data_IF_279853443127
#
_entry.id   IF_279853443127
#
_cell.length_a   1.000
_cell.length_b   1.000
_cell.length_c   1.000
_cell.angle_alpha   90.00
_cell.angle_beta   90.00
_cell.angle_gamma   90.00
#
_symmetry.space_group_name_H-M   'P 1'
#
loop_
_entity.id
_entity.type
_entity.pdbx_description
1 polymer ?
#
# COMPACT_ATOMS: atom_id res chain seq x y z
N UNK A 1 -23.66 18.39 -23.19
CA UNK A 1 -23.43 18.86 -22.45
C UNK A 1 -23.95 18.03 -21.02
N UNK A 2 -25.41 18.32 -21.18
CA UNK A 2 -26.28 17.92 -20.05
C UNK A 2 -26.53 16.23 -19.82
N UNK A 3 -26.21 15.41 -20.78
CA UNK A 3 -26.16 14.34 -20.56
C UNK A 3 -24.54 13.39 -20.00
N UNK A 4 -23.71 14.05 -19.61
CA UNK A 4 -22.12 13.98 -19.21
C UNK A 4 -22.54 14.07 -17.48
N UNK A 5 -23.12 15.55 -17.11
CA UNK A 5 -22.87 16.21 -15.92
C UNK A 5 -24.48 14.94 -15.21
N UNK A 6 -25.02 14.77 -15.19
CA UNK A 6 -26.58 13.62 -15.13
C UNK A 6 -25.65 12.00 -14.68
N UNK A 7 -24.78 11.78 -15.48
CA UNK A 7 -23.72 10.55 -15.59
C UNK A 7 -22.99 11.09 -14.38
N UNK A 8 -21.99 11.57 -14.48
CA UNK A 8 -21.11 11.94 -13.54
C UNK A 8 -21.67 12.41 -11.90
N UNK A 9 -22.93 13.08 -11.92
CA UNK A 9 -23.70 12.91 -11.09
C UNK A 9 -24.25 11.27 -9.75
N UNK A 10 -24.85 10.88 -11.03
CA UNK A 10 -25.17 9.45 -10.36
C UNK A 10 -24.06 8.72 -10.19
N UNK A 11 -22.66 8.81 -10.52
CA UNK A 11 -21.71 8.19 -10.26
C UNK A 11 -21.47 8.43 -8.65
N UNK A 12 -21.46 9.83 -8.70
CA UNK A 12 -21.10 10.42 -7.29
C UNK A 12 -22.05 9.93 -6.44
N UNK A 13 -22.80 9.80 -6.61
CA UNK A 13 -24.26 9.55 -5.54
C UNK A 13 -23.85 8.13 -5.13
N UNK A 14 -23.64 7.50 -6.04
CA UNK A 14 -23.45 5.39 -6.28
C UNK A 14 -22.13 5.82 -5.47
N UNK A 15 -21.10 6.13 -5.55
CA UNK A 15 -19.98 6.03 -4.59
C UNK A 15 -19.85 6.40 -2.97
N UNK A 16 -20.48 7.73 -2.90
CA UNK A 16 -21.18 7.75 -1.69
C UNK A 16 -21.61 6.89 -0.85
N UNK A 17 -23.22 6.21 -1.26
CA UNK A 17 -23.71 5.10 -1.22
C UNK A 17 -22.66 3.86 -0.67
N UNK A 18 -22.02 3.37 -1.66
CA UNK A 18 -20.77 2.52 -1.73
C UNK A 18 -20.09 2.62 -0.19
N UNK A 19 -19.72 3.71 -0.05
CA UNK A 19 -18.52 4.45 1.01
C UNK A 19 -19.88 3.84 2.42
N UNK A 20 -20.66 4.79 2.44
CA UNK A 20 -21.47 4.91 3.12
C UNK A 20 -21.60 3.07 4.15
N UNK A 21 -22.29 2.11 2.71
CA UNK A 21 -22.36 0.82 3.22
C UNK A 21 -21.20 -0.08 3.58
N UNK A 22 -20.10 0.73 2.97
CA UNK A 22 -18.48 -0.07 3.61
C UNK A 22 -18.43 0.59 4.63
N UNK A 23 -18.50 1.45 5.16
CA UNK A 23 -18.21 1.84 6.45
C UNK A 23 -19.23 1.54 7.65
N UNK A 24 -20.46 1.35 7.14
CA UNK A 24 -21.63 0.36 8.07
C UNK A 24 -21.12 -0.83 8.40
N UNK A 25 -20.87 -1.63 7.02
CA UNK A 25 -20.30 -2.80 7.42
C UNK A 25 -18.91 -3.22 8.18
N UNK A 26 -17.74 -2.07 8.05
CA UNK A 26 -16.70 -2.30 8.95
C UNK A 26 -16.71 -1.70 10.39
N UNK A 27 -18.04 -1.50 10.66
CA UNK A 27 -18.32 -1.33 12.08
C UNK A 27 -19.19 -1.93 12.72
N UNK A 28 -19.92 -2.90 11.37
CA UNK A 28 -20.32 -4.18 12.24
C UNK A 28 -19.51 -5.52 12.62
N UNK A 29 -18.28 -5.28 11.37
CA UNK A 29 -17.36 -6.63 11.60
C UNK A 29 -16.59 -6.25 12.89
N UNK A 30 -16.62 -5.09 12.98
CA UNK A 30 -15.81 -4.55 14.64
C UNK A 30 -16.50 -4.79 15.38
N UNK A 31 -17.98 -4.92 15.83
CA UNK A 31 -18.55 -4.97 16.90
C UNK A 31 -18.88 -6.52 16.68
N UNK A 32 -19.30 -7.71 15.88
CA UNK A 32 -19.13 -8.83 15.20
C UNK A 32 -17.77 -9.68 16.05
N UNK A 33 -16.91 -8.45 15.95
CA UNK A 33 -15.58 -9.55 15.50
C UNK A 33 -14.62 -10.20 14.66
N UNK A 34 -15.40 -10.22 13.54
CA UNK A 34 -15.13 -10.73 12.19
C UNK A 34 -16.05 -10.59 11.55
N UNK A 35 -15.35 -10.64 10.11
CA UNK A 35 -15.85 -9.74 8.97
C UNK A 35 -17.00 -10.93 8.26
N UNK A 36 -16.70 -12.03 8.22
CA UNK A 36 -17.63 -13.22 8.37
C UNK A 36 -18.89 -13.42 8.84
N UNK A 37 -18.73 -12.86 9.97
CA UNK A 37 -20.32 -12.76 10.81
C UNK A 37 -21.44 -11.61 10.54
N UNK A 38 -20.40 -10.45 10.20
CA UNK A 38 -20.97 -9.33 9.21
C UNK A 38 -21.80 -9.32 7.91
N UNK A 39 -20.92 -10.10 7.45
CA UNK A 39 -21.09 -10.78 5.51
C UNK A 39 -22.35 -11.76 5.76
N UNK A 40 -22.34 -12.35 6.76
CA UNK A 40 -23.82 -13.41 7.18
C UNK A 40 -24.92 -12.73 7.19
N UNK A 41 -24.82 -11.79 8.14
CA UNK A 41 -25.96 -10.81 8.05
C UNK A 41 -26.96 -10.40 6.58
N UNK A 42 -25.46 -9.96 6.00
CA UNK A 42 -25.91 -8.79 4.55
C UNK A 42 -26.24 -10.04 3.73
N UNK A 43 -25.74 -11.12 3.55
CA UNK A 43 -26.02 -12.22 2.55
C UNK A 43 -24.56 -11.80 1.45
N UNK A 44 -23.43 -11.47 2.16
CA UNK A 44 -22.36 -10.85 1.28
C UNK A 44 -21.67 -12.33 0.97
N UNK A 45 -21.03 -12.12 -0.24
CA UNK A 45 -19.96 -13.21 -0.58
C UNK A 45 -18.64 -12.53 -0.30
N UNK A 46 -17.80 -13.71 1.04
CA UNK A 46 -16.41 -13.08 1.34
C UNK A 46 -15.50 -14.03 0.43
N UNK A 47 -14.18 -13.29 -0.58
CA UNK A 47 -13.40 -13.62 -0.40
C UNK A 47 -11.89 -14.24 0.54
N UNK A 48 -11.77 -15.02 0.30
CA UNK A 48 -10.57 -15.16 1.21
C UNK A 48 -8.88 -15.61 0.40
N UNK A 49 -8.17 -14.15 0.47
CA UNK A 49 -6.88 -14.47 0.10
C UNK A 49 -5.94 -15.54 -0.04
N UNK A 50 -5.48 -15.86 -0.46
CA UNK A 50 -3.90 -17.23 -0.51
C UNK A 50 -2.96 -16.18 0.73
N UNK A 51 -1.97 -16.61 0.67
CA UNK A 51 -0.75 -16.00 1.43
C UNK A 51 -0.06 -15.39 0.16
N UNK A 52 -0.04 -13.92 0.87
CA UNK A 52 0.68 -13.01 -0.10
C UNK A 52 1.96 -11.78 0.95
N UNK A 53 2.59 -11.35 -0.21
CA UNK A 53 3.49 -10.42 0.29
C UNK A 53 3.59 -8.78 -0.42
N UNK A 54 4.57 -8.05 -0.19
CA UNK A 54 4.84 -6.68 -0.64
C UNK A 54 4.98 -6.85 -1.95
N UNK A 55 5.36 -7.66 -2.51
CA UNK A 55 6.43 -8.13 -3.61
C UNK A 55 5.22 -9.25 -4.71
N UNK A 56 4.80 -10.40 -4.15
CA UNK A 56 3.78 -11.11 -4.55
C UNK A 56 2.41 -10.37 -3.78
N UNK A 57 1.60 -9.34 -4.37
CA UNK A 57 0.12 -9.06 -3.84
C UNK A 57 -0.98 -9.85 -4.53
N UNK A 58 -1.91 -10.36 -3.72
CA UNK A 58 -3.17 -10.93 -4.24
C UNK A 58 -3.51 -9.79 -4.60
N UNK A 59 -4.53 -10.49 -5.82
CA UNK A 59 -5.12 -9.41 -7.55
C UNK A 59 -6.64 -9.77 -6.49
N UNK A 60 -6.83 -10.60 -5.53
CA UNK A 60 -8.07 -10.14 -4.81
C UNK A 60 -8.76 -9.18 -4.25
N UNK A 61 -7.61 -8.31 -3.75
CA UNK A 61 -8.13 -7.33 -2.78
C UNK A 61 -8.14 -6.54 -3.70
N UNK A 62 -7.93 -6.36 -5.42
CA UNK A 62 -8.24 -4.82 -6.06
C UNK A 62 -7.50 -3.89 -5.55
N UNK A 63 -6.18 -3.79 -4.43
CA UNK A 63 -5.86 -3.09 -4.13
C UNK A 63 -5.22 -1.96 -5.22
N UNK A 64 -5.09 -0.70 -5.47
CA UNK A 64 -4.08 -0.09 -6.48
C UNK A 64 -2.44 0.01 -5.85
N UNK A 65 -1.42 0.34 -6.13
CA UNK A 65 -0.22 -0.20 -5.27
C UNK A 65 -0.04 0.71 -4.33
N UNK A 66 -0.40 1.96 -4.61
CA UNK A 66 -0.23 3.20 -3.35
C UNK A 66 -1.73 2.48 -2.19
N UNK A 67 -2.16 1.83 -2.11
CA UNK A 67 -3.01 1.87 -1.11
C UNK A 67 -2.78 0.50 -0.51
N UNK A 68 -1.59 -0.52 -1.09
CA UNK A 68 -1.76 -1.58 -0.24
C UNK A 68 -1.01 -1.71 0.86
N UNK A 69 -0.15 -0.59 0.98
CA UNK A 69 0.68 -0.41 2.24
C UNK A 69 -0.31 -0.29 3.51
N UNK A 70 -1.43 0.31 3.95
CA UNK A 70 -2.95 0.20 4.57
C UNK A 70 -2.85 -1.31 5.13
N UNK A 71 -2.80 -1.92 4.16
CA UNK A 71 -3.33 -3.66 4.67
C UNK A 71 -1.81 -4.29 5.26
N UNK A 72 -1.24 -3.93 4.61
CA UNK A 72 0.61 -4.53 5.66
C UNK A 72 0.46 -3.68 7.15
N UNK A 73 -0.44 -2.78 7.48
CA UNK A 73 -0.33 -1.76 8.64
C UNK A 73 -1.10 -2.30 9.61
N UNK A 74 -2.00 -3.38 9.10
CA UNK A 74 -2.63 -4.21 9.96
C UNK A 74 -1.76 -5.09 10.80
N UNK A 75 -2.66 -5.58 12.06
CA UNK A 75 -1.76 -6.32 13.34
C UNK A 75 -3.02 -6.80 14.19
N UNK A 76 -2.62 -8.24 14.64
CA UNK A 76 -3.20 -8.97 15.65
C UNK A 76 -4.29 -7.80 16.29
N UNK A 77 -3.77 -7.20 16.94
CA UNK A 77 -4.03 -5.92 17.64
C UNK A 77 -5.64 -4.95 16.61
N UNK A 78 -5.04 -4.59 15.60
CA UNK A 78 -6.23 -3.78 14.55
C UNK A 78 -6.46 -4.76 13.37
N UNK A 79 -7.08 -5.97 13.32
CA UNK A 79 -7.44 -6.89 12.32
C UNK A 79 -7.92 -6.24 11.41
N UNK A 80 -8.68 -4.88 11.54
CA UNK A 80 -9.40 -4.39 10.79
C UNK A 80 -8.99 -3.03 10.23
N UNK A 81 -9.00 -2.41 9.19
CA UNK A 81 -8.67 -1.20 8.24
C UNK A 81 -9.25 0.28 9.14
N UNK A 82 -9.03 1.08 9.07
CA UNK A 82 -9.39 2.44 10.04
C UNK A 82 -10.80 3.08 9.09
N UNK A 83 -10.33 3.17 7.92
CA UNK A 83 -11.51 3.06 6.82
C UNK A 83 -11.71 2.44 5.61
N UNK A 84 -13.01 1.77 4.89
CA UNK A 84 -12.62 1.24 3.47
C UNK A 84 -11.66 1.32 2.40
N UNK A 85 -11.59 0.53 2.12
CA UNK A 85 -10.37 0.61 0.97
C UNK A 85 -10.84 0.96 -0.45
N UNK A 86 -10.47 2.24 -0.78
CA UNK A 86 -10.91 2.88 -1.80
C UNK A 86 -10.25 1.73 -3.12
N UNK A 87 -11.16 1.07 -4.51
CA UNK A 87 -10.50 0.40 -5.31
C UNK A 87 -11.10 1.15 -6.42
N UNK A 88 -10.73 0.46 -7.45
CA UNK A 88 -11.48 0.94 -8.78
C UNK A 88 -13.14 0.78 -9.01
N UNK A 89 -13.93 1.37 -9.03
CA UNK A 89 -15.00 1.08 -8.99
C UNK A 89 -16.12 1.15 -7.87
N UNK A 90 -15.09 1.14 -6.20
CA UNK A 90 -15.91 0.96 -5.46
C UNK A 90 -14.87 0.90 -4.20
N UNK A 91 -15.45 0.04 -3.40
CA UNK A 91 -14.79 -0.06 -2.04
C UNK A 91 -14.95 -1.21 -1.72
N UNK A 92 -13.36 -1.85 -0.52
CA UNK A 92 -13.22 -2.99 -0.13
C UNK A 92 -13.05 -3.04 1.31
N UNK A 93 -14.12 -4.01 1.88
CA UNK A 93 -13.60 -3.98 3.39
C UNK A 93 -13.13 -5.23 3.98
N UNK A 94 -11.74 -5.42 4.19
CA UNK A 94 -10.93 -6.51 4.57
C UNK A 94 -10.38 -7.14 5.96
N UNK A 95 -10.17 -8.20 6.32
CA UNK A 95 -9.97 -8.19 7.89
C UNK A 95 -8.54 -9.50 8.06
N UNK A 96 -7.45 -8.96 8.86
CA UNK A 96 -6.37 -9.97 8.94
C UNK A 96 -6.82 -11.13 9.69
N UNK A 97 -6.66 -11.97 8.62
CA UNK A 97 -6.69 -13.46 9.51
C UNK A 97 -5.50 -14.16 9.93
N UNK A 98 -4.27 -13.89 9.42
CA UNK A 98 -3.13 -14.57 10.14
C UNK A 98 -1.98 -13.74 9.21
N UNK A 99 -0.84 -13.43 10.17
CA UNK A 99 0.58 -12.76 9.69
C UNK A 99 1.41 -13.42 9.99
N UNK A 100 2.26 -13.69 8.82
CA UNK A 100 3.35 -14.86 9.30
C UNK A 100 4.59 -13.86 9.15
N UNK A 101 5.79 -14.04 10.16
CA UNK A 101 6.74 -13.32 10.12
C UNK A 101 8.20 -14.20 8.93
N UNK A 102 8.77 -13.47 8.15
CA UNK A 102 9.77 -14.82 7.27
C UNK A 102 10.60 -15.19 8.27
N UNK A 103 11.47 -16.00 8.20
CA UNK A 103 12.26 -17.03 8.76
C UNK A 103 13.35 -16.30 9.25
N UNK A 104 14.42 -16.35 10.14
CA UNK A 104 14.98 -16.13 10.70
C UNK A 104 16.48 -15.92 9.34
N UNK A 105 16.58 -16.93 8.63
CA UNK A 105 17.36 -17.46 7.59
C UNK A 105 16.99 -16.41 6.56
N UNK A 106 15.78 -16.18 6.23
CA UNK A 106 15.47 -15.23 5.17
C UNK A 106 15.39 -14.04 5.44
N UNK A 107 15.11 -13.65 6.77
CA UNK A 107 15.68 -12.44 7.04
C UNK A 107 16.85 -11.74 7.39
N UNK A 108 17.76 -12.72 7.52
CA UNK A 108 19.08 -12.47 7.90
C UNK A 108 19.90 -12.23 6.75
N UNK A 109 19.41 -13.01 5.07
CA UNK A 109 19.59 -13.03 4.37
C UNK A 109 19.46 -11.44 3.44
N UNK A 110 18.48 -10.93 3.69
CA UNK A 110 17.93 -10.02 3.08
C UNK A 110 18.24 -8.37 4.14
N UNK A 111 18.60 -8.59 5.07
CA UNK A 111 19.31 -7.83 6.33
C UNK A 111 20.15 -7.37 5.53
N UNK A 112 21.28 -8.18 5.17
CA UNK A 112 22.63 -8.34 4.49
C UNK A 112 22.39 -7.71 3.26
N UNK A 113 22.04 -8.11 2.78
CA UNK A 113 21.44 -7.52 1.00
C UNK A 113 21.67 -6.07 1.29
N UNK A 114 20.38 -5.67 1.67
CA UNK A 114 20.05 -4.58 1.78
C UNK A 114 21.15 -3.11 2.68
N UNK A 115 21.84 -4.12 3.70
CA UNK A 115 22.65 -3.03 4.31
C UNK A 115 23.69 -3.10 3.53
N UNK A 116 24.38 -3.53 2.73
CA UNK A 116 25.67 -3.44 1.30
C UNK A 116 25.06 -2.43 0.38
N UNK A 117 23.64 -3.05 -0.14
CA UNK A 117 23.04 -1.71 -1.13
C UNK A 117 22.64 -0.57 -0.56
N UNK A 118 22.42 -0.12 0.54
CA UNK A 118 22.52 0.91 1.53
C UNK A 118 23.70 1.77 1.55
N UNK A 119 24.51 0.83 2.15
CA UNK A 119 26.21 1.54 2.19
C UNK A 119 26.74 1.68 0.72
N UNK A 120 26.79 1.13 0.09
CA UNK A 120 27.35 1.78 -1.62
C UNK A 120 26.38 3.08 -2.26
N UNK A 121 24.98 2.82 -1.75
CA UNK A 121 24.62 4.23 -2.04
C UNK A 121 24.83 5.82 -1.21
N UNK A 122 24.95 5.22 0.15
CA UNK A 122 25.91 6.43 0.80
C UNK A 122 27.21 6.60 0.21
N UNK A 123 28.07 6.14 0.11
CA UNK A 123 29.16 5.85 -0.36
C UNK A 123 29.63 6.77 -1.41
N UNK A 124 28.15 6.48 -2.54
CA UNK A 124 28.48 6.92 -3.97
C UNK A 124 27.95 8.28 -3.58
N UNK A 125 26.75 8.72 -2.98
CA UNK A 125 25.98 9.75 -2.88
C UNK A 125 27.28 10.96 -2.09
N UNK A 126 28.08 10.32 -0.56
CA UNK A 126 29.44 10.53 -0.19
C UNK A 126 30.51 11.35 -1.17
N UNK A 127 30.68 10.29 -2.37
CA UNK A 127 31.78 11.03 -2.89
C UNK A 127 31.44 11.59 -3.93
N UNK A 128 30.38 12.18 -5.05
CA UNK A 128 29.86 13.03 -5.52
C UNK A 128 29.85 14.32 -5.01
N UNK A 129 29.30 14.27 -3.60
CA UNK A 129 29.16 15.48 -2.84
C UNK A 129 30.62 15.61 -2.56
N UNK A 130 31.64 15.26 -2.44
CA UNK A 130 32.93 15.59 -2.03
C UNK A 130 33.50 16.10 -3.49
N UNK A 131 32.87 15.55 -4.69
CA UNK A 131 33.65 15.65 -5.67
C UNK A 131 33.23 17.31 -6.07
N UNK A 132 32.19 17.29 -5.90
CA UNK A 132 31.60 18.52 -6.26
C UNK A 132 31.45 19.83 -5.42
N UNK A 133 32.10 19.34 -4.20
CA UNK A 133 32.74 20.61 -3.45
C UNK A 133 33.88 20.83 -3.73
N UNK A 134 34.83 19.66 -4.01
CA UNK A 134 35.84 20.06 -4.37
C UNK A 134 36.41 20.31 -5.65
N UNK A 135 35.97 20.54 -6.69
CA UNK A 135 35.52 21.20 -8.14
C UNK A 135 34.75 22.83 -7.73
N UNK A 136 33.96 22.63 -6.84
CA UNK A 136 33.54 24.35 -7.04
C UNK A 136 34.88 25.20 -6.21
N UNK A 137 35.49 24.59 -5.47
CA UNK A 137 36.39 25.33 -4.67
C UNK A 137 37.64 25.41 -5.48
N UNK A 138 37.78 24.47 -6.72
CA UNK A 138 39.15 24.50 -7.27
C UNK A 138 38.90 25.84 -8.29
N UNK A 139 40.21 26.36 -8.85
CA UNK A 139 40.05 27.36 -9.95
C UNK A 139 40.72 26.40 -10.83
N UNK A 140 39.69 25.64 -11.97
CA UNK A 140 40.30 24.89 -13.08
C UNK A 140 39.93 25.31 -14.49
N UNK A 141 40.63 25.76 -14.65
CA UNK A 141 40.81 26.56 -16.28
C UNK A 141 40.82 25.17 -17.30
N UNK A 142 39.45 25.04 -17.69
CA UNK A 142 39.56 23.68 -19.23
C UNK A 142 39.77 24.47 -19.97
N UNK A 143 41.17 24.27 -20.98
CA UNK A 143 41.64 24.47 -21.87
C UNK A 143 41.25 23.15 -23.04
N UNK A 144 40.08 23.68 -23.69
CA UNK A 144 40.27 23.09 -25.65
C UNK A 144 39.94 23.33 -26.22
N UNK A 145 41.40 21.90 -26.94
CA UNK A 145 41.97 23.02 -28.44
C UNK A 145 41.13 22.43 -29.22
N UNK A 146 40.58 23.35 -30.28
CA UNK A 146 40.22 23.50 -31.55
C UNK A 146 40.51 22.61 -32.62
#
# INVERSE_FOLDING_TARGET
>A
MKQRVVGDFKREKARQAAQQRAAELLKAARVAGSLEAAAAEENLVIEKTDWFSRERFDPKLLLRPNDRDEVFSLSEAHRFPEAPLAVDGGFVVCELLEARPPSEEVFAKEREATRRRLMAQKQAQLWQAWLEDRRAKANVEILQEL
#
